data_IF_008537132987
#
_entry.id   IF_008537132987
#
_cell.length_a   1.000
_cell.length_b   1.000
_cell.length_c   1.000
_cell.angle_alpha   90.00
_cell.angle_beta   90.00
_cell.angle_gamma   90.00
#
_symmetry.space_group_name_H-M   'P 1'
#
loop_
_entity.id
_entity.type
_entity.pdbx_description
1 polymer ?
#
# COMPACT_ATOMS: atom_id res chain seq x y z
N UNK A 1 12.99 12.70 19.58
CA UNK A 1 12.22 11.81 18.81
C UNK A 1 10.76 11.28 20.36
N UNK A 2 9.38 11.23 19.06
CA UNK A 2 8.32 10.77 20.77
C UNK A 2 7.75 9.94 19.76
N UNK A 3 7.50 8.71 20.25
CA UNK A 3 6.98 7.39 19.54
C UNK A 3 5.69 7.19 20.59
N UNK A 4 4.82 6.98 20.41
CA UNK A 4 3.47 6.68 20.74
C UNK A 4 3.01 5.15 21.27
N UNK A 5 1.87 5.05 21.39
CA UNK A 5 1.30 3.41 21.92
C UNK A 5 1.36 2.81 20.19
N UNK A 6 1.66 1.56 20.31
CA UNK A 6 1.54 0.50 19.57
C UNK A 6 2.00 0.86 18.17
N UNK A 7 3.03 1.94 18.13
CA UNK A 7 3.83 1.81 16.85
C UNK A 7 4.48 1.09 16.74
N UNK A 8 4.34 0.17 14.94
CA UNK A 8 5.32 -0.71 14.48
C UNK A 8 6.56 -0.19 13.47
N UNK A 9 7.82 -0.82 14.25
CA UNK A 9 8.89 0.13 13.46
C UNK A 9 9.62 -1.44 12.86
N UNK A 10 9.52 -1.44 11.07
CA UNK A 10 9.99 -2.43 10.68
C UNK A 10 12.09 -2.01 10.69
N UNK A 11 12.38 -3.36 10.30
CA UNK A 11 14.01 -3.36 10.38
C UNK A 11 14.36 -1.96 9.43
N UNK A 12 16.01 -2.14 9.99
CA UNK A 12 16.70 -0.95 9.50
C UNK A 12 16.09 0.17 8.95
N UNK A 13 15.17 0.69 9.83
CA UNK A 13 14.47 1.83 9.61
C UNK A 13 15.19 2.69 10.22
N UNK A 14 15.77 4.52 9.49
CA UNK A 14 16.59 5.77 10.18
C UNK A 14 15.50 6.44 10.57
N UNK A 15 15.22 6.96 11.69
CA UNK A 15 14.44 8.07 12.27
C UNK A 15 15.52 9.31 12.73
N UNK A 16 14.82 10.47 11.81
CA UNK A 16 15.48 11.66 12.00
C UNK A 16 15.31 12.17 13.64
N UNK A 17 15.88 13.20 13.86
CA UNK A 17 15.91 14.21 15.11
C UNK A 17 14.56 14.83 15.18
N UNK A 18 13.77 14.92 15.83
CA UNK A 18 12.30 15.53 16.52
C UNK A 18 11.10 14.96 15.49
N UNK A 19 11.38 14.20 15.03
CA UNK A 19 10.41 13.42 14.30
C UNK A 19 9.44 12.72 15.57
N UNK A 20 7.96 12.82 14.99
CA UNK A 20 6.61 12.30 16.06
C UNK A 20 5.79 11.53 16.01
N UNK A 21 5.97 9.95 16.11
CA UNK A 21 5.24 9.04 15.38
C UNK A 21 3.68 9.09 16.51
N UNK A 22 2.56 9.27 15.93
CA UNK A 22 1.53 8.87 16.82
C UNK A 22 1.16 7.45 16.64
N UNK A 23 0.16 7.29 17.62
CA UNK A 23 -0.44 5.41 17.63
C UNK A 23 -0.76 4.79 16.84
N UNK A 24 -0.22 3.50 16.77
CA UNK A 24 -0.90 2.98 15.40
C UNK A 24 -0.21 3.37 14.60
N UNK A 25 0.50 4.09 14.21
CA UNK A 25 1.46 3.79 13.54
C UNK A 25 2.49 2.71 12.54
N UNK A 26 2.29 2.89 11.33
CA UNK A 26 3.33 1.29 11.05
C UNK A 26 4.27 2.26 9.79
N UNK A 27 5.58 2.02 10.54
CA UNK A 27 6.70 2.20 9.25
C UNK A 27 7.71 1.62 8.90
N UNK A 28 7.52 0.94 7.55
CA UNK A 28 8.07 -0.01 6.53
C UNK A 28 9.68 -0.12 6.97
N UNK A 29 10.16 -1.33 6.42
CA UNK A 29 11.30 -1.65 6.57
C UNK A 29 12.23 -0.73 5.49
N UNK A 30 13.38 -0.24 5.75
CA UNK A 30 14.42 0.34 4.75
C UNK A 30 13.49 1.64 4.80
N UNK A 31 13.21 2.24 5.69
CA UNK A 31 12.40 3.88 5.65
C UNK A 31 13.21 4.76 6.12
N UNK A 32 13.21 6.09 5.75
CA UNK A 32 13.86 7.37 6.28
C UNK A 32 12.79 8.32 6.32
N UNK A 33 12.77 8.72 8.03
CA UNK A 33 12.48 9.73 8.28
C UNK A 33 13.16 10.81 8.03
N UNK A 34 12.05 12.21 7.76
CA UNK A 34 12.72 13.54 7.82
C UNK A 34 12.74 14.54 8.64
N UNK A 35 13.84 15.17 9.18
CA UNK A 35 13.85 15.85 10.37
C UNK A 35 12.37 16.29 10.89
N UNK A 36 12.01 16.71 12.35
CA UNK A 36 10.55 17.31 12.44
C UNK A 36 9.11 16.71 11.72
N UNK A 37 9.43 15.14 11.32
CA UNK A 37 8.00 15.12 10.48
C UNK A 37 7.33 14.60 11.74
N UNK A 38 5.94 14.48 11.42
CA UNK A 38 5.01 13.75 12.16
C UNK A 38 4.31 12.66 11.23
N UNK A 39 4.23 11.76 11.71
CA UNK A 39 3.80 10.30 11.64
C UNK A 39 2.42 10.21 12.06
N UNK A 40 0.98 10.59 11.01
CA UNK A 40 -0.20 10.62 12.02
C UNK A 40 -0.23 8.99 12.44
N UNK A 41 -1.46 9.44 13.04
CA UNK A 41 -2.30 8.00 13.67
C UNK A 41 -2.78 7.20 12.23
N UNK A 42 -2.72 5.98 13.17
CA UNK A 42 -3.47 5.10 11.96
C UNK A 42 -3.11 4.94 10.61
N UNK A 43 -1.98 5.21 10.13
CA UNK A 43 -1.29 4.76 9.14
C UNK A 43 -0.24 4.45 8.89
N UNK A 44 0.28 4.00 7.50
CA UNK A 44 1.34 3.14 7.55
C UNK A 44 2.17 4.02 6.36
N UNK A 45 3.54 4.09 6.95
CA UNK A 45 4.44 4.89 6.28
C UNK A 45 5.68 4.13 5.54
N UNK A 46 6.05 4.19 4.24
CA UNK A 46 7.32 4.16 4.01
C UNK A 46 8.14 4.61 2.75
N UNK A 47 9.52 4.35 2.19
CA UNK A 47 10.26 4.74 1.27
C UNK A 47 11.41 5.81 2.47
N UNK A 48 11.94 6.35 1.05
CA UNK A 48 13.35 7.44 1.59
C UNK A 48 12.93 8.54 0.61
N UNK A 49 12.36 9.63 1.19
CA UNK A 49 11.92 9.69 2.41
C UNK A 49 10.37 8.74 2.20
N UNK A 50 10.16 8.65 3.78
CA UNK A 50 9.00 7.88 4.58
C UNK A 50 7.93 9.42 3.80
N UNK A 51 7.01 8.15 3.45
CA UNK A 51 5.96 9.04 3.07
C UNK A 51 4.41 8.10 3.48
N UNK A 52 3.16 8.59 3.55
CA UNK A 52 2.14 8.29 4.15
C UNK A 52 1.70 7.24 2.50
N UNK A 53 1.75 6.36 3.06
CA UNK A 53 1.04 4.86 1.52
C UNK A 53 -0.23 4.72 1.78
N UNK A 54 -0.46 4.10 2.96
CA UNK A 54 -2.06 3.71 3.38
C UNK A 54 -2.61 3.58 4.61
N UNK A 55 -3.46 4.05 4.89
CA UNK A 55 -4.74 3.51 6.23
C UNK A 55 -4.19 2.43 6.76
N UNK A 56 -4.24 2.73 7.48
CA UNK A 56 -3.43 1.34 9.07
C UNK A 56 -5.14 0.74 9.55
N UNK A 57 -4.87 -0.84 8.82
CA UNK A 57 -6.44 -1.51 9.17
C UNK A 57 -5.32 -2.43 10.24
N UNK A 58 -4.08 -2.71 10.43
CA UNK A 58 -3.83 -3.95 11.48
C UNK A 58 -4.04 -3.28 13.02
N UNK A 59 -4.78 -2.44 13.12
CA UNK A 59 -5.07 -2.35 14.38
C UNK A 59 -6.97 -2.31 14.57
N UNK A 60 -7.22 -2.13 13.62
CA UNK A 60 -9.23 -2.18 13.45
C UNK A 60 -9.72 -4.27 13.66
N UNK A 61 -10.21 -3.91 14.88
CA UNK A 61 -10.42 -4.81 15.74
C UNK A 61 -11.00 -5.98 14.24
N UNK A 62 -10.93 -7.26 13.94
CA UNK A 62 -11.88 -7.85 13.09
C UNK A 62 -10.75 -8.55 12.34
N UNK A 63 -9.46 -8.16 11.93
CA UNK A 63 -8.37 -8.20 11.09
C UNK A 63 -8.07 -9.97 11.09
N UNK A 64 -8.43 -10.98 12.37
CA UNK A 64 -8.29 -11.94 12.59
C UNK A 64 -9.07 -12.56 11.58
N UNK A 65 -10.06 -12.23 11.62
CA UNK A 65 -11.63 -12.60 10.54
C UNK A 65 -11.29 -12.71 9.30
N UNK A 66 -11.02 -11.37 8.25
CA UNK A 66 -9.72 -11.34 6.89
C UNK A 66 -9.04 -12.11 7.08
N UNK A 67 -8.42 -12.49 7.82
CA UNK A 67 -6.65 -13.28 7.83
C UNK A 67 -7.86 -14.46 8.75
N UNK A 68 -7.92 -15.11 7.80
CA UNK A 68 -8.65 -16.48 8.25
C UNK A 68 -7.31 -17.73 8.27
N UNK A 69 -7.42 -18.23 10.32
CA UNK A 69 -6.45 -19.37 9.40
C UNK A 69 -6.79 -20.45 8.89
N UNK A 70 -5.99 -20.77 7.85
CA UNK A 70 -6.11 -21.67 6.84
C UNK A 70 -5.12 -22.19 7.22
N UNK A 71 -5.92 -23.98 8.15
CA UNK A 71 -5.01 -24.94 8.42
C UNK A 71 -4.97 -25.85 7.47
N UNK A 72 -6.10 -25.74 6.48
CA UNK A 72 -5.59 -26.83 5.43
C UNK A 72 -5.61 -26.24 4.15
N UNK A 73 -4.55 -26.32 4.03
CA UNK A 73 -3.65 -25.98 2.18
C UNK A 73 -4.69 -26.46 0.79
N UNK A 74 -5.40 -27.47 0.70
CA UNK A 74 -6.18 -27.89 0.00
C UNK A 74 -7.83 -27.39 0.21
N UNK A 75 -8.15 -26.56 1.45
CA UNK A 75 -8.95 -25.42 1.30
C UNK A 75 -9.33 -24.16 0.52
N UNK A 76 -7.83 -23.96 0.90
CA UNK A 76 -7.75 -22.62 0.37
C UNK A 76 -6.89 -23.05 -1.07
N UNK A 77 -6.41 -24.18 -1.78
CA UNK A 77 -6.63 -24.89 -2.97
C UNK A 77 -7.69 -24.25 -3.80
N UNK A 78 -8.76 -24.80 -3.53
CA UNK A 78 -10.13 -25.02 -4.19
C UNK A 78 -10.81 -23.50 -4.07
N UNK A 79 -10.64 -23.35 -3.02
CA UNK A 79 -10.99 -21.20 -3.47
C UNK A 79 -10.33 -20.70 -4.49
N UNK A 80 -8.98 -20.76 -4.54
CA UNK A 80 -8.34 -20.54 -5.49
C UNK A 80 -8.56 -20.65 -6.99
N UNK A 81 -8.70 -22.29 -7.09
CA UNK A 81 -9.09 -23.00 -8.22
C UNK A 81 -10.62 -22.66 -8.88
N UNK A 82 -11.26 -22.47 -7.81
CA UNK A 82 -12.83 -21.73 -8.18
C UNK A 82 -12.58 -20.22 -8.65
N UNK A 83 -11.90 -18.97 -8.13
CA UNK A 83 -12.21 -17.91 -8.55
C UNK A 83 -11.32 -17.78 -9.66
N UNK A 84 -9.67 -18.56 -10.18
CA UNK A 84 -9.39 -18.87 -11.74
C UNK A 84 -9.77 -19.45 -12.53
N UNK A 85 -10.80 -20.48 -12.10
CA UNK A 85 -11.08 -21.40 -13.45
C UNK A 85 -12.71 -20.43 -13.68
N UNK A 86 -13.48 -19.71 -13.11
CA UNK A 86 -14.42 -19.23 -13.59
C UNK A 86 -13.83 -18.16 -14.59
N UNK A 87 -12.85 -17.61 -14.50
CA UNK A 87 -12.33 -16.65 -15.38
C UNK A 87 -11.71 -16.93 -16.60
N UNK A 88 -11.88 -17.92 -17.08
CA UNK A 88 -11.20 -18.84 -18.13
C UNK A 88 -12.47 -19.44 -18.77
N UNK A 89 -13.82 -19.79 -18.46
CA UNK A 89 -14.73 -20.19 -19.28
C UNK A 89 -16.27 -18.82 -20.36
N UNK A 90 -15.77 -17.78 -19.86
CA UNK A 90 -16.92 -16.80 -19.95
C UNK A 90 -16.49 -15.64 -20.98
N UNK A 91 -14.73 -15.73 -21.17
CA UNK A 91 -14.75 -14.48 -21.92
C UNK A 91 -14.44 -15.06 -23.30
N UNK A 92 -15.59 -14.30 -24.01
CA UNK A 92 -15.27 -14.32 -25.74
C UNK A 92 -13.92 -13.81 -26.29
N UNK A 93 -13.59 -13.48 -27.30
CA UNK A 93 -12.80 -13.17 -27.94
C UNK A 93 -12.33 -11.73 -27.92
N UNK A 94 -13.72 -10.84 -27.68
CA UNK A 94 -14.62 -9.68 -27.89
C UNK A 94 -14.14 -8.82 -26.42
N UNK A 95 -14.77 -9.52 -25.59
CA UNK A 95 -14.23 -9.49 -24.21
C UNK A 95 -13.23 -9.20 -23.25
N UNK A 96 -12.06 -10.14 -24.20
CA UNK A 96 -10.79 -9.87 -23.68
C UNK A 96 -10.05 -8.65 -24.53
N UNK A 97 -10.57 -8.39 -25.72
CA UNK A 97 -10.05 -6.92 -26.29
C UNK A 97 -10.41 -5.86 -25.17
N UNK A 98 -11.67 -5.77 -25.13
CA UNK A 98 -12.06 -4.87 -24.46
C UNK A 98 -11.50 -4.56 -22.83
N UNK A 99 -11.57 -5.70 -22.04
CA UNK A 99 -10.70 -5.94 -20.85
C UNK A 99 -8.91 -5.33 -20.69
N UNK A 100 -8.81 -5.54 -22.13
CA UNK A 100 -7.47 -5.55 -22.65
C UNK A 100 -7.29 -3.65 -22.71
N UNK A 101 -8.83 -2.70 -23.79
CA UNK A 101 -8.42 -2.13 -23.82
C UNK A 101 -8.61 -1.13 -22.45
N UNK A 102 -9.21 -1.53 -21.37
CA UNK A 102 -10.10 -1.16 -20.28
C UNK A 102 -8.69 -0.62 -19.42
N UNK A 103 -7.65 -2.13 -19.35
CA UNK A 103 -6.50 -2.20 -18.54
C UNK A 103 -5.64 -0.91 -19.22
N UNK A 104 -5.51 -0.69 -20.44
CA UNK A 104 -4.04 -0.15 -21.15
C UNK A 104 -4.95 1.43 -20.62
N UNK A 105 -5.96 1.66 -21.18
CA UNK A 105 -6.77 3.12 -20.60
C UNK A 105 -6.81 3.93 -19.09
N UNK A 106 -6.80 2.71 -18.35
CA UNK A 106 -6.75 2.91 -16.88
C UNK A 106 -4.99 2.65 -16.38
N UNK A 107 -4.07 2.11 -16.94
CA UNK A 107 -2.54 1.86 -16.99
C UNK A 107 -2.48 3.48 -17.55
N UNK A 108 -2.59 4.23 -18.55
CA UNK A 108 -2.59 5.01 -18.84
C UNK A 108 -2.97 6.25 -18.24
N UNK A 109 -4.20 6.51 -17.71
CA UNK A 109 -4.48 7.23 -16.74
C UNK A 109 -3.68 7.18 -15.12
N UNK A 110 -3.59 6.17 -15.17
CA UNK A 110 -2.71 5.95 -13.98
C UNK A 110 -1.14 6.83 -14.53
N UNK A 111 -0.60 6.82 -15.24
CA UNK A 111 0.58 7.07 -15.44
C UNK A 111 0.65 8.23 -16.55
N UNK A 112 -0.54 9.31 -16.71
CA UNK A 112 -0.77 10.64 -16.90
C UNK A 112 -0.94 11.33 -15.42
N UNK A 113 -1.78 10.59 -14.73
CA UNK A 113 -2.24 11.32 -13.46
C UNK A 113 -0.38 11.06 -12.32
N UNK A 114 0.32 10.47 -12.68
CA UNK A 114 1.52 9.80 -12.15
C UNK A 114 2.44 10.86 -12.81
N UNK A 115 2.15 11.34 -13.91
CA UNK A 115 3.11 12.35 -14.54
C UNK A 115 2.78 13.51 -14.52
N UNK A 116 1.66 14.13 -13.97
CA UNK A 116 1.17 15.05 -13.25
C UNK A 116 1.32 15.64 -12.20
N UNK A 117 1.47 14.82 -11.26
CA UNK A 117 1.93 14.72 -9.84
C UNK A 117 3.26 14.95 -9.60
N UNK A 118 4.11 14.40 -11.13
CA UNK A 118 5.55 14.57 -11.39
C UNK A 118 6.08 15.63 -11.36
N UNK A 119 5.43 16.31 -12.54
CA UNK A 119 5.70 17.69 -13.01
C UNK A 119 5.39 18.81 -12.47
N UNK A 120 4.08 18.54 -11.15
CA UNK A 120 3.78 19.27 -10.22
C UNK A 120 5.05 19.00 -8.91
N UNK A 121 5.55 18.37 -9.00
CA UNK A 121 6.60 17.74 -7.91
C UNK A 121 8.25 18.45 -8.32
N UNK A 122 8.17 18.55 -9.55
CA UNK A 122 9.54 19.13 -9.78
C UNK A 122 9.77 20.73 -10.20
N UNK A 123 8.30 21.56 -10.65
CA UNK A 123 8.35 22.65 -10.73
C UNK A 123 8.00 23.27 -9.57
N UNK A 124 8.23 22.75 -8.40
CA UNK A 124 8.31 23.15 -6.66
C UNK A 124 9.70 23.99 -6.41
N UNK A 125 10.59 22.48 -7.36
CA UNK A 125 12.39 22.89 -7.12
C UNK A 125 12.78 23.83 -8.12
N UNK A 126 13.16 25.04 -8.09
CA UNK A 126 14.17 25.74 -8.74
C UNK A 126 14.74 26.29 -7.62
N UNK A 127 15.80 26.00 -7.81
CA UNK A 127 16.91 27.19 -6.76
C UNK A 127 17.29 28.67 -7.63
#
# INVERSE_FOLDING_TARGET
MKIEDDVRIGSHVITSPGTHIEHNCILTANSVTTVRQTLERDYIYGGIPAKKLKKNYFFEDGLEDKIGYVEDVEVLRGKYEEIYTKRYNELTRKDRRDIKKEKKEEEKKRFDYGADEWEEFDDGFII
#
